data_IF_773926769625
#
_entry.id   IF_773926769625
#
_cell.length_a   1.000
_cell.length_b   1.000
_cell.length_c   1.000
_cell.angle_alpha   90.00
_cell.angle_beta   90.00
_cell.angle_gamma   90.00
#
_symmetry.space_group_name_H-M   'P 1'
#
loop_
_entity.id
_entity.type
_entity.pdbx_description
1 polymer ?
#
# COMPACT_ATOMS: atom_id res chain seq x y z
N UNK A 1 10.04 -0.62 -24.33
CA UNK A 1 11.38 -0.80 -24.93
C UNK A 1 10.89 -2.10 -26.32
N UNK A 2 10.06 -2.87 -25.71
CA UNK A 2 10.12 -4.27 -26.49
C UNK A 2 9.51 -4.12 -28.03
N UNK A 3 8.74 -2.93 -28.58
CA UNK A 3 8.55 -2.53 -30.20
C UNK A 3 9.77 -2.79 -30.66
N UNK A 4 10.55 -1.50 -30.42
CA UNK A 4 11.77 -1.07 -31.06
C UNK A 4 12.97 -2.59 -31.13
N UNK A 5 12.96 -3.33 -29.85
CA UNK A 5 13.75 -4.79 -29.76
C UNK A 5 13.43 -5.50 -31.19
N UNK A 6 11.94 -5.99 -31.24
CA UNK A 6 11.30 -6.94 -32.38
C UNK A 6 11.66 -6.02 -33.79
N UNK A 7 11.34 -4.56 -34.25
CA UNK A 7 11.90 -3.81 -35.33
C UNK A 7 13.03 -3.84 -35.56
N UNK A 8 14.32 -3.77 -34.98
CA UNK A 8 15.45 -3.91 -34.79
C UNK A 8 15.86 -5.59 -35.44
N UNK A 9 15.48 -6.78 -34.83
CA UNK A 9 15.51 -7.77 -35.69
C UNK A 9 14.72 -8.16 -36.49
N UNK A 10 13.72 -7.55 -36.98
CA UNK A 10 13.41 -7.86 -38.23
C UNK A 10 14.30 -6.76 -39.47
N UNK A 11 14.81 -5.68 -38.80
CA UNK A 11 15.26 -4.64 -39.36
C UNK A 11 17.28 -5.60 -40.13
N UNK A 12 17.42 -6.68 -39.20
CA UNK A 12 18.21 -7.22 -39.14
C UNK A 12 18.58 -8.67 -40.28
N UNK A 13 17.06 -9.11 -39.94
CA UNK A 13 16.40 -10.05 -40.80
C UNK A 13 16.04 -10.00 -42.09
N UNK A 14 16.11 -8.94 -42.24
CA UNK A 14 15.61 -8.35 -43.48
C UNK A 14 17.29 -7.79 -44.60
N UNK A 15 18.13 -8.20 -43.82
CA UNK A 15 19.71 -7.65 -43.97
C UNK A 15 20.24 -6.31 -44.25
N UNK A 16 19.45 -5.15 -43.39
CA UNK A 16 19.97 -4.08 -42.55
C UNK A 16 21.13 -4.29 -41.93
N UNK A 17 22.70 -3.72 -41.99
CA UNK A 17 23.69 -3.81 -41.40
C UNK A 17 23.55 -3.02 -39.72
N UNK A 18 23.93 -3.57 -38.95
CA UNK A 18 23.97 -3.15 -37.46
C UNK A 18 23.77 -1.42 -37.24
N UNK A 19 25.13 -0.60 -38.26
CA UNK A 19 24.93 0.65 -38.59
C UNK A 19 23.58 0.97 -38.89
N UNK A 20 23.12 1.02 -40.05
CA UNK A 20 22.04 1.12 -40.53
C UNK A 20 20.71 0.60 -40.12
N UNK A 21 20.59 -0.10 -38.82
CA UNK A 21 19.76 -0.56 -37.88
C UNK A 21 19.59 0.82 -36.56
N UNK A 22 20.52 1.13 -35.96
CA UNK A 22 20.93 2.05 -35.11
C UNK A 22 20.14 3.40 -35.86
N UNK A 23 21.26 3.41 -36.76
CA UNK A 23 20.33 5.20 -37.48
C UNK A 23 19.30 5.45 -37.61
N UNK A 24 18.25 4.29 -38.48
CA UNK A 24 16.92 4.37 -38.20
C UNK A 24 16.18 4.07 -37.10
N UNK A 25 16.41 3.55 -36.33
CA UNK A 25 15.84 3.40 -35.21
C UNK A 25 16.43 4.53 -33.76
N UNK A 26 17.15 5.04 -34.25
CA UNK A 26 17.86 6.44 -33.19
C UNK A 26 18.53 5.57 -32.02
N UNK A 27 19.17 4.37 -32.24
CA UNK A 27 19.30 3.79 -30.96
C UNK A 27 21.59 3.29 -31.36
N UNK A 28 22.45 3.06 -30.33
CA UNK A 28 23.64 3.33 -30.57
C UNK A 28 23.86 1.63 -31.02
N UNK A 29 24.61 0.92 -32.11
CA UNK A 29 25.35 0.43 -32.68
C UNK A 29 25.27 -0.73 -31.32
N UNK A 30 26.09 -0.21 -29.84
CA UNK A 30 25.85 -1.06 -29.11
C UNK A 30 24.15 -1.97 -28.60
N UNK A 31 23.72 -1.23 -28.50
CA UNK A 31 22.29 -1.61 -28.47
C UNK A 31 21.03 -2.54 -29.39
N UNK A 32 21.15 -2.07 -30.86
CA UNK A 32 21.13 -3.47 -31.28
C UNK A 32 22.30 -4.37 -31.45
N UNK A 33 23.47 -4.36 -31.21
CA UNK A 33 24.28 -6.00 -30.72
C UNK A 33 23.95 -6.20 -28.90
N UNK A 34 23.28 -5.76 -28.17
CA UNK A 34 22.77 -6.07 -26.83
C UNK A 34 21.72 -6.97 -27.55
N UNK A 35 20.66 -6.07 -28.64
CA UNK A 35 18.92 -7.13 -28.51
C UNK A 35 19.35 -8.32 -29.41
N UNK A 36 20.45 -8.11 -30.85
CA UNK A 36 20.65 -9.05 -31.39
C UNK A 36 21.30 -10.41 -30.26
N UNK A 37 22.38 -10.27 -29.33
CA UNK A 37 22.62 -11.36 -28.80
C UNK A 37 21.43 -11.61 -27.47
N UNK A 38 20.79 -10.74 -26.72
CA UNK A 38 19.88 -11.21 -25.99
C UNK A 38 18.93 -12.21 -27.03
N UNK A 39 18.50 -11.70 -28.02
CA UNK A 39 17.65 -12.77 -29.10
C UNK A 39 18.25 -14.14 -29.11
N UNK A 40 19.63 -13.94 -29.61
CA UNK A 40 20.49 -15.66 -29.83
C UNK A 40 20.65 -16.58 -28.48
N UNK A 41 20.41 -15.64 -27.54
CA UNK A 41 20.47 -16.16 -26.41
C UNK A 41 18.96 -17.22 -25.56
N UNK A 42 17.99 -16.45 -26.21
CA UNK A 42 16.21 -17.21 -26.01
C UNK A 42 15.75 -16.28 -24.71
N UNK A 43 16.98 -15.15 -24.23
CA UNK A 43 16.40 -14.04 -23.11
C UNK A 43 14.90 -13.12 -23.77
N UNK A 44 14.40 -12.95 -23.07
CA UNK A 44 12.66 -12.21 -23.50
C UNK A 44 13.25 -11.07 -23.77
N UNK A 45 12.58 -10.21 -24.73
CA UNK A 45 12.37 -9.23 -25.42
C UNK A 45 11.35 -8.49 -24.50
N UNK A 46 10.45 -9.17 -23.93
CA UNK A 46 9.73 -8.18 -23.16
C UNK A 46 10.18 -6.62 -22.14
N UNK A 47 9.08 -6.20 -22.19
CA UNK A 47 9.54 -5.34 -21.05
C UNK A 47 9.09 -5.88 -19.50
N UNK A 48 10.08 -6.53 -19.12
CA UNK A 48 10.08 -6.86 -17.23
C UNK A 48 9.91 -6.14 -16.52
N UNK A 49 10.08 -4.19 -16.50
CA UNK A 49 9.48 -3.80 -16.38
C UNK A 49 8.29 -3.64 -14.91
N UNK A 50 7.40 -4.59 -15.53
CA UNK A 50 6.12 -4.69 -15.47
C UNK A 50 6.07 -5.54 -14.06
N UNK A 51 7.22 -6.77 -14.20
CA UNK A 51 7.15 -7.68 -13.60
C UNK A 51 8.18 -8.07 -12.52
N UNK A 52 9.35 -6.44 -12.54
CA UNK A 52 9.50 -6.53 -10.87
C UNK A 52 8.51 -6.44 -10.20
N UNK A 53 9.11 -7.49 -8.88
CA UNK A 53 8.04 -7.67 -7.70
C UNK A 53 8.10 -6.56 -6.47
N UNK A 54 8.46 -5.04 -7.22
CA UNK A 54 8.64 -3.89 -5.92
C UNK A 54 10.02 -4.09 -5.07
N UNK A 55 9.72 -2.89 -4.21
CA UNK A 55 10.46 -3.83 -2.92
C UNK A 55 9.30 -4.61 -2.44
N UNK A 56 10.15 -5.41 -1.50
CA UNK A 56 9.41 -6.53 -0.48
C UNK A 56 8.37 -5.77 0.35
N UNK A 57 7.22 -6.43 0.62
CA UNK A 57 6.45 -5.71 1.74
C UNK A 57 7.09 -5.22 3.33
N UNK A 58 6.19 -4.46 3.43
CA UNK A 58 7.07 -3.63 4.93
C UNK A 58 6.89 -4.84 5.94
N UNK A 59 5.77 -5.68 5.53
CA UNK A 59 5.27 -6.66 6.53
C UNK A 59 5.64 -7.69 6.14
N UNK A 60 6.69 -8.82 6.84
CA UNK A 60 6.56 -9.99 6.60
C UNK A 60 4.93 -10.87 6.10
N UNK A 61 4.60 -11.93 5.88
CA UNK A 61 3.47 -12.47 5.17
C UNK A 61 2.87 -13.22 6.93
N UNK A 62 3.55 -13.63 7.66
CA UNK A 62 3.42 -13.94 9.04
C UNK A 62 3.10 -12.91 9.51
N UNK A 63 3.67 -11.37 10.06
CA UNK A 63 3.01 -10.64 10.57
C UNK A 63 1.82 -10.36 9.77
N UNK A 64 1.80 -10.16 8.39
CA UNK A 64 0.81 -9.60 7.74
C UNK A 64 -0.75 -10.44 8.32
N UNK A 65 -0.78 -11.70 8.50
CA UNK A 65 -2.01 -12.67 8.81
C UNK A 65 -1.99 -12.37 10.64
N UNK A 66 -0.86 -12.42 11.51
CA UNK A 66 -0.89 -12.46 12.72
C UNK A 66 -1.58 -10.77 12.68
N UNK A 67 -1.49 -9.61 12.24
CA UNK A 67 -2.16 -8.15 11.86
C UNK A 67 -3.50 -8.57 12.26
N UNK A 68 -4.32 -9.42 10.63
CA UNK A 68 -5.16 -9.32 10.31
C UNK A 68 -6.21 -9.77 11.80
N UNK A 69 -5.54 -11.12 12.34
CA UNK A 69 -6.42 -11.91 13.07
C UNK A 69 -6.69 -10.62 14.38
N UNK A 70 -5.37 -9.89 14.59
CA UNK A 70 -5.58 -8.83 15.71
C UNK A 70 -6.55 -7.90 15.24
N UNK A 71 -6.76 -7.22 14.15
CA UNK A 71 -7.87 -6.71 13.80
C UNK A 71 -9.33 -6.86 13.62
N UNK A 72 -9.54 -8.06 13.67
CA UNK A 72 -10.38 -8.92 13.96
C UNK A 72 -11.14 -8.75 15.44
N UNK A 73 -9.94 -8.62 16.66
CA UNK A 73 -10.46 -8.12 17.86
C UNK A 73 -10.71 -6.54 18.50
N UNK A 74 -11.06 -6.50 19.47
CA UNK A 74 -11.44 -5.24 19.91
C UNK A 74 -9.36 -5.03 20.53
N UNK A 75 -8.96 -3.70 20.17
CA UNK A 75 -7.61 -3.20 20.52
C UNK A 75 -7.60 -3.31 21.72
N UNK A 76 -6.50 -3.79 23.07
CA UNK A 76 -6.65 -4.61 24.03
C UNK A 76 -6.58 -3.47 25.21
N UNK A 77 -6.42 -2.15 24.72
CA UNK A 77 -6.09 -1.05 25.01
C UNK A 77 -7.81 -0.23 25.29
N UNK A 78 -8.55 -0.04 24.77
CA UNK A 78 -9.23 0.85 24.51
C UNK A 78 -10.17 0.70 23.23
N UNK A 79 -10.50 -0.85 23.15
CA UNK A 79 -11.38 -1.26 22.27
C UNK A 79 -11.52 -1.40 20.58
N UNK A 80 -10.56 0.16 20.39
CA UNK A 80 -10.38 0.54 19.37
C UNK A 80 -9.67 0.93 18.23
N UNK A 81 -8.96 0.38 17.46
CA UNK A 81 -7.95 0.14 16.23
C UNK A 81 -7.92 1.51 15.91
N UNK A 82 -7.53 2.32 16.26
CA UNK A 82 -6.80 4.10 15.66
C UNK A 82 -5.86 3.47 14.82
N UNK A 83 -5.57 4.68 14.21
CA UNK A 83 -3.98 4.23 12.89
C UNK A 83 -2.49 4.40 13.85
N UNK A 84 -2.69 4.98 15.14
CA UNK A 84 -1.60 4.86 16.00
C UNK A 84 -1.39 3.94 16.77
N UNK A 85 -2.57 3.23 17.36
CA UNK A 85 -2.19 1.85 17.88
C UNK A 85 -1.88 0.96 17.01
N UNK A 86 -2.74 0.95 15.76
CA UNK A 86 -2.00 -0.02 14.86
C UNK A 86 -0.21 0.25 14.61
N UNK A 87 -0.04 1.50 14.39
CA UNK A 87 1.41 1.33 14.51
C UNK A 87 2.37 1.18 15.60
N UNK A 88 1.83 1.60 17.30
CA UNK A 88 2.76 1.10 18.05
C UNK A 88 2.95 -0.49 18.08
N UNK A 89 1.65 -1.14 17.77
CA UNK A 89 1.62 -2.58 17.92
C UNK A 89 2.43 -3.43 16.91
N UNK A 90 2.55 -2.89 15.85
CA UNK A 90 3.31 -3.04 14.68
C UNK A 90 5.00 -2.70 14.88
N UNK A 91 5.57 -1.70 15.43
CA UNK A 91 6.64 -1.70 16.12
C UNK A 91 7.02 -2.39 16.82
N UNK A 92 6.33 -2.77 18.15
CA UNK A 92 6.84 -4.13 18.89
C UNK A 92 6.83 -5.25 18.47
N UNK A 93 6.00 -5.53 17.45
CA UNK A 93 6.30 -6.75 16.64
C UNK A 93 7.69 -7.00 15.67
N UNK A 94 7.76 -5.67 15.21
CA UNK A 94 9.38 -5.42 14.47
C UNK A 94 10.57 -4.72 14.87
N UNK A 95 10.55 -4.48 15.71
CA UNK A 95 11.63 -3.62 16.73
C UNK A 95 11.98 -3.11 16.51
N UNK A 96 11.25 -1.72 15.80
CA UNK A 96 11.01 -0.71 14.77
C UNK A 96 10.49 0.15 14.62
N UNK A 97 10.41 1.74 15.03
CA UNK A 97 9.36 2.49 14.76
C UNK A 97 8.85 2.18 13.05
N UNK A 98 7.50 2.50 13.57
CA UNK A 98 6.31 1.94 11.60
C UNK A 98 5.73 2.95 11.91
N UNK A 99 5.67 4.20 10.94
CA UNK A 99 5.39 5.10 10.49
C UNK A 99 3.58 4.91 10.44
N UNK A 100 2.56 5.66 11.00
CA UNK A 100 1.17 5.76 11.08
C UNK A 100 0.61 5.43 9.65
N UNK A 101 0.82 6.50 8.87
CA UNK A 101 -0.04 6.13 7.43
C UNK A 101 0.70 4.87 6.84
N UNK A 102 1.96 3.75 7.56
CA UNK A 102 2.44 2.85 6.72
C UNK A 102 1.77 1.74 7.25
N UNK A 103 1.01 2.05 8.90
CA UNK A 103 -0.07 1.49 9.48
C UNK A 103 -0.91 1.60 8.79
N UNK A 104 -1.66 3.03 8.89
CA UNK A 104 -3.45 2.79 8.04
C UNK A 104 -3.20 2.27 6.81
N UNK A 105 -1.92 1.99 5.56
CA UNK A 105 -2.21 1.49 4.58
C UNK A 105 -2.28 -0.26 4.20
N UNK A 106 -1.43 -0.71 5.58
CA UNK A 106 -1.91 -1.98 5.69
C UNK A 106 -2.82 -2.53 6.22
N UNK A 107 -3.73 -1.65 7.44
CA UNK A 107 -5.04 -1.88 7.60
C UNK A 107 -6.61 -1.95 6.45
N UNK A 108 -5.98 -0.61 5.63
CA UNK A 108 -7.11 -0.89 4.26
C UNK A 108 -6.66 -2.08 3.28
N UNK A 109 -5.72 -2.70 3.14
CA UNK A 109 -4.85 -3.78 3.11
C UNK A 109 -5.76 -5.14 2.94
N UNK A 110 -5.69 -4.96 4.37
CA UNK A 110 -5.98 -6.45 5.00
C UNK A 110 -7.29 -6.35 5.27
N UNK A 111 -8.42 -5.39 4.94
CA UNK A 111 -9.70 -5.06 4.41
C UNK A 111 -10.42 -4.43 5.72
N UNK A 112 -9.68 -3.94 6.89
CA UNK A 112 -10.19 -3.11 7.75
C UNK A 112 -10.94 -1.77 7.07
N UNK A 113 -12.53 -1.84 7.29
CA UNK A 113 -13.11 -1.03 7.44
C UNK A 113 -13.41 -0.40 8.59
N UNK A 114 -13.20 0.54 8.70
CA UNK A 114 -14.15 1.19 10.35
C UNK A 114 -15.43 1.14 9.98
N UNK A 115 -15.81 0.10 11.45
CA UNK A 115 -17.57 0.18 11.75
C UNK A 115 -17.75 1.86 12.00
N UNK A 116 -18.43 2.16 11.30
CA UNK A 116 -19.18 3.07 11.19
C UNK A 116 -20.74 2.82 11.86
N UNK A 117 -20.74 2.79 12.69
CA UNK A 117 -21.82 2.76 13.66
C UNK A 117 -23.14 3.54 12.69
N UNK A 118 -23.98 2.71 11.96
CA UNK A 118 -25.41 3.97 11.20
C UNK A 118 -25.94 4.45 12.13
N UNK A 119 -25.66 5.77 12.12
CA UNK A 119 -26.72 7.11 12.76
C UNK A 119 -28.11 6.61 13.07
N UNK A 120 -28.37 6.11 14.01
CA UNK A 120 -29.73 5.95 14.16
C UNK A 120 -30.13 7.48 15.05
N UNK A 121 -31.10 7.91 14.75
CA UNK A 121 -31.69 9.26 14.88
C UNK A 121 -32.70 9.13 16.50
N UNK A 122 -32.07 9.48 17.28
CA UNK A 122 -32.45 9.37 18.78
C UNK A 122 -33.18 10.38 18.68
N UNK A 123 -34.40 10.06 18.26
CA UNK A 123 -35.59 10.87 18.53
C UNK A 123 -36.19 10.48 19.42
N UNK A 124 -36.09 10.52 20.91
CA UNK A 124 -37.04 10.16 22.04
C UNK A 124 -36.70 9.13 22.58
N UNK A 125 -35.87 9.21 24.15
CA UNK A 125 -35.94 9.18 25.36
C UNK A 125 -36.14 9.83 26.23
N UNK A 126 -37.19 9.76 26.45
CA UNK A 126 -37.63 11.20 27.50
C UNK A 126 -37.76 10.70 28.39
N UNK A 127 -36.62 10.88 29.99
CA UNK A 127 -36.62 9.94 31.05
C UNK A 127 -35.59 10.25 31.66
N UNK A 128 -35.57 10.48 32.75
CA UNK A 128 -33.89 10.13 33.98
C UNK A 128 -33.29 11.46 33.52
N UNK A 129 -33.71 12.50 33.92
CA UNK A 129 -32.55 14.07 34.47
C UNK A 129 -32.29 14.07 35.66
N UNK A 130 -33.02 13.14 36.78
CA UNK A 130 -33.17 13.40 37.97
C UNK A 130 -31.27 12.37 38.80
N UNK A 131 -31.07 13.41 39.75
CA UNK A 131 -30.25 12.90 41.22
C UNK A 131 -28.61 12.77 40.51
N UNK A 132 -28.25 14.03 39.85
CA UNK A 132 -26.42 14.24 40.44
C UNK A 132 -26.43 15.77 40.35
N UNK A 133 -26.36 16.98 40.80
CA UNK A 133 -26.26 16.85 42.55
C UNK A 133 -26.32 17.95 42.90
N UNK A 134 -27.20 18.59 43.96
CA UNK A 134 -27.41 19.66 44.98
C UNK A 134 -26.48 20.11 45.80
N UNK A 135 -25.62 21.55 45.51
CA UNK A 135 -24.98 21.78 47.00
C UNK A 135 -25.01 23.09 46.66
N UNK A 136 -25.61 24.34 47.50
CA UNK A 136 -26.15 25.33 47.47
C UNK A 136 -25.16 26.34 48.26
N UNK A 137 -25.36 27.03 47.41
CA UNK A 137 -24.87 28.88 48.07
C UNK A 137 -26.11 29.73 47.98
N UNK A 138 -26.88 29.70 48.95
CA UNK A 138 -27.95 31.18 48.84
C UNK A 138 -27.04 32.57 49.93
N UNK A 139 -27.13 33.60 49.99
CA UNK A 139 -28.42 34.62 49.60
C UNK A 139 -27.69 35.95 49.72
N UNK A 140 -28.70 37.02 49.27
CA UNK A 140 -30.03 37.59 49.02
C UNK A 140 -29.77 38.50 47.96
N UNK A 141 -31.26 39.15 46.95
CA UNK A 141 -31.24 40.89 46.98
C UNK A 141 -31.36 41.62 48.46
N UNK A 142 -30.89 42.99 48.50
CA UNK A 142 -31.76 43.87 48.74
C UNK A 142 -31.19 45.17 48.15
#
# INVERSE_FOLDING_TARGET
MERSRWHALWLLATGHTIPKVAQTLGYSTRWVRDTLHRYNQGKPMADLRHQNPGQPPLLPPELQEAFRQALLQPHPRDGIWTIRNAAEWLSERLGRPVDPRRAWSWMKRLGFAPLRPRPRHRERDLAEGEAFKKTSSSRSFS
#
